data_IF_844286613662
#
_entry.id   IF_844286613662
#
_cell.length_a   1.000
_cell.length_b   1.000
_cell.length_c   1.000
_cell.angle_alpha   90.00
_cell.angle_beta   90.00
_cell.angle_gamma   90.00
#
_symmetry.space_group_name_H-M   'P 1'
#
loop_
_entity.id
_entity.type
_entity.pdbx_description
1 polymer ?
#
# COMPACT_ATOMS: atom_id res chain seq x y z
N UNK A 1 29.77 -42.51 -25.28
CA UNK A 1 31.08 -41.97 -24.55
C UNK A 1 31.10 -40.36 -24.18
N UNK A 2 31.57 -40.37 -23.03
CA UNK A 2 31.55 -39.00 -22.31
C UNK A 2 32.81 -37.90 -23.16
N UNK A 3 33.15 -36.91 -22.45
CA UNK A 3 33.79 -35.62 -22.44
C UNK A 3 33.57 -34.35 -23.55
N UNK A 4 33.82 -33.34 -23.26
CA UNK A 4 34.14 -32.52 -22.12
C UNK A 4 33.49 -31.21 -22.10
N UNK A 5 32.87 -30.97 -21.13
CA UNK A 5 32.45 -29.88 -19.59
C UNK A 5 34.10 -29.38 -19.46
N UNK A 6 34.04 -27.90 -18.91
CA UNK A 6 34.80 -27.24 -18.11
C UNK A 6 35.74 -26.42 -18.69
N UNK A 7 35.91 -25.11 -19.29
CA UNK A 7 36.72 -24.40 -19.00
C UNK A 7 36.30 -22.76 -19.33
N UNK A 8 35.37 -22.71 -19.16
CA UNK A 8 34.71 -20.84 -19.29
C UNK A 8 34.32 -20.25 -17.68
N UNK A 9 34.21 -21.05 -16.42
CA UNK A 9 33.58 -20.96 -15.04
C UNK A 9 34.57 -20.07 -14.37
N UNK A 10 36.10 -19.64 -14.43
CA UNK A 10 36.72 -19.16 -13.29
C UNK A 10 37.18 -17.83 -13.40
N UNK A 11 36.99 -16.86 -14.53
CA UNK A 11 37.11 -15.47 -14.56
C UNK A 11 36.12 -14.29 -13.82
N UNK A 12 35.14 -14.68 -13.71
CA UNK A 12 33.81 -13.79 -13.20
C UNK A 12 34.07 -13.24 -11.76
N UNK A 13 34.21 -14.29 -10.88
CA UNK A 13 33.88 -14.49 -9.42
C UNK A 13 34.44 -13.37 -8.47
N UNK A 14 35.86 -12.92 -9.36
CA UNK A 14 36.68 -11.82 -8.48
C UNK A 14 36.53 -10.23 -8.85
N UNK A 15 35.61 -10.01 -9.98
CA UNK A 15 35.38 -8.25 -10.47
C UNK A 15 34.23 -7.92 -9.76
N UNK A 16 33.66 -9.35 -9.31
CA UNK A 16 31.86 -8.86 -8.42
C UNK A 16 31.92 -8.46 -7.20
N UNK A 17 33.20 -8.91 -6.57
CA UNK A 17 33.64 -8.59 -5.44
C UNK A 17 34.16 -6.92 -4.87
N UNK A 18 34.62 -6.49 -5.65
CA UNK A 18 35.06 -5.44 -5.86
C UNK A 18 33.71 -4.18 -6.21
N UNK A 19 32.60 -4.34 -7.38
CA UNK A 19 32.13 -3.52 -7.71
C UNK A 19 30.55 -3.75 -6.37
N UNK A 20 30.46 -4.86 -6.09
CA UNK A 20 29.68 -4.36 -4.81
C UNK A 20 29.92 -3.65 -3.21
N UNK A 21 30.97 -3.36 -3.28
CA UNK A 21 31.12 -2.71 -1.68
C UNK A 21 31.30 -1.12 -2.23
N UNK A 22 30.37 -1.01 -3.16
CA UNK A 22 30.39 0.67 -3.65
C UNK A 22 29.26 1.11 -3.92
N UNK A 23 28.05 0.40 -4.32
CA UNK A 23 26.57 0.84 -4.51
C UNK A 23 25.66 0.31 -3.35
N UNK A 24 26.05 -0.01 -2.31
CA UNK A 24 24.83 -0.25 -1.17
C UNK A 24 25.10 0.69 -0.41
N UNK A 25 24.36 2.10 -0.51
CA UNK A 25 24.23 3.07 0.82
C UNK A 25 23.52 2.16 1.45
N UNK A 26 23.08 1.40 2.27
CA UNK A 26 22.51 1.17 3.15
C UNK A 26 21.71 2.27 3.69
N UNK A 27 20.44 1.73 3.36
CA UNK A 27 19.17 2.65 3.67
C UNK A 27 19.12 2.19 5.03
N UNK A 28 19.50 2.47 6.45
CA UNK A 28 19.61 2.16 7.11
C UNK A 28 18.23 3.02 7.36
N UNK A 29 17.15 2.55 8.27
CA UNK A 29 15.73 2.46 8.63
C UNK A 29 16.34 3.63 9.73
N UNK A 30 16.38 4.76 9.80
CA UNK A 30 16.58 6.11 10.39
C UNK A 30 15.85 5.92 11.70
N UNK A 31 15.93 5.87 13.26
CA UNK A 31 15.45 5.34 14.18
C UNK A 31 13.63 6.17 14.73
N UNK A 32 13.29 6.72 13.42
CA UNK A 32 12.72 7.60 14.07
C UNK A 32 10.92 7.19 12.76
N UNK A 33 11.00 5.23 12.93
CA UNK A 33 9.90 4.83 12.45
C UNK A 33 8.77 4.59 13.52
N UNK A 34 8.35 5.88 13.77
CA UNK A 34 6.81 6.13 14.58
C UNK A 34 6.17 5.20 13.85
N UNK A 35 5.79 3.72 13.87
CA UNK A 35 4.81 3.36 13.02
C UNK A 35 3.28 3.92 13.67
N UNK A 36 2.49 3.93 12.80
CA UNK A 36 1.07 4.45 12.58
C UNK A 36 0.66 4.02 14.09
N UNK A 37 0.28 4.80 15.35
CA UNK A 37 -0.30 3.74 16.74
C UNK A 37 0.53 2.44 16.68
N UNK A 38 1.78 2.10 17.27
CA UNK A 38 2.54 1.33 17.68
C UNK A 38 2.04 -0.50 16.81
N UNK A 39 2.23 -0.18 15.62
CA UNK A 39 1.73 -1.88 14.74
C UNK A 39 3.25 -2.09 14.71
N UNK A 40 4.61 -2.06 15.40
CA UNK A 40 5.34 -2.59 14.90
C UNK A 40 6.78 -2.69 16.52
N UNK A 41 6.95 -3.89 16.27
CA UNK A 41 7.75 -4.21 17.49
C UNK A 41 9.29 -4.06 17.31
N UNK A 42 10.47 -4.37 17.97
CA UNK A 42 11.49 -3.99 17.58
C UNK A 42 11.65 -5.45 16.39
N UNK A 43 11.40 -6.27 17.24
CA UNK A 43 11.22 -7.85 16.09
C UNK A 43 10.95 -7.70 14.83
N UNK A 44 9.40 -6.90 14.48
CA UNK A 44 8.87 -7.23 13.51
C UNK A 44 9.07 -6.11 12.36
N UNK A 45 10.16 -4.96 13.15
CA UNK A 45 10.97 -4.11 12.08
C UNK A 45 12.14 -5.39 11.50
N UNK A 46 12.38 -5.29 12.27
CA UNK A 46 13.90 -6.56 12.07
C UNK A 46 13.41 -7.76 11.25
N UNK A 47 12.18 -8.33 11.56
CA UNK A 47 12.03 -9.34 10.06
C UNK A 47 11.62 -8.27 8.69
N UNK A 48 11.24 -7.49 8.86
CA UNK A 48 10.90 -6.80 7.93
C UNK A 48 12.12 -6.16 6.83
N UNK A 49 13.14 -5.84 7.56
CA UNK A 49 14.61 -5.67 7.37
C UNK A 49 15.62 -7.06 6.70
N UNK A 50 15.09 -8.12 7.33
CA UNK A 50 15.95 -9.18 6.88
C UNK A 50 15.02 -9.35 5.90
N UNK A 51 13.27 -9.65 5.62
CA UNK A 51 13.03 -10.07 4.50
C UNK A 51 13.37 -9.08 3.11
N UNK A 52 13.45 -7.26 3.39
CA UNK A 52 13.57 -6.61 2.78
C UNK A 52 14.87 -6.90 1.55
N UNK A 53 16.25 -7.19 2.44
CA UNK A 53 17.41 -8.06 2.41
C UNK A 53 17.46 -9.30 1.62
N UNK A 54 16.81 -10.51 1.52
CA UNK A 54 16.70 -11.48 1.01
C UNK A 54 15.72 -11.26 -0.49
N UNK A 55 14.87 -10.34 -0.13
CA UNK A 55 13.89 -9.92 -1.41
C UNK A 55 14.67 -9.48 -2.93
N UNK A 56 14.78 -8.49 -2.34
CA UNK A 56 15.82 -7.13 -2.92
C UNK A 56 16.53 -7.32 -3.75
N UNK A 57 17.36 -8.06 -3.14
CA UNK A 57 18.73 -8.67 -3.77
C UNK A 57 19.21 -9.92 -4.56
N UNK A 58 17.83 -10.47 -4.81
CA UNK A 58 17.46 -11.63 -5.93
C UNK A 58 17.31 -11.52 -7.21
N UNK A 59 18.51 -11.44 -8.12
CA UNK A 59 18.35 -11.25 -9.34
C UNK A 59 17.13 -11.64 -10.17
N UNK A 60 16.56 -12.93 -9.86
CA UNK A 60 15.42 -13.94 -9.95
C UNK A 60 14.14 -12.99 -10.11
N UNK A 61 14.34 -11.98 -8.68
CA UNK A 61 13.53 -11.15 -8.36
C UNK A 61 13.39 -9.82 -8.63
N UNK A 62 14.21 -9.58 -9.60
CA UNK A 62 14.47 -8.10 -10.19
C UNK A 62 13.76 -8.19 -11.63
N UNK A 63 13.85 -9.49 -12.26
CA UNK A 63 12.47 -9.92 -13.32
C UNK A 63 11.73 -10.13 -13.45
N UNK A 64 11.33 -10.82 -12.73
CA UNK A 64 9.51 -11.46 -12.89
C UNK A 64 8.61 -10.85 -12.12
N UNK A 65 9.16 -9.54 -11.41
CA UNK A 65 8.29 -9.28 -10.73
C UNK A 65 7.19 -7.77 -11.19
N UNK A 66 8.31 -7.32 -12.63
CA UNK A 66 7.84 -6.42 -13.27
C UNK A 66 6.95 -6.87 -14.25
N UNK A 67 6.64 -8.33 -14.36
CA UNK A 67 5.75 -8.91 -15.35
C UNK A 67 4.53 -9.55 -15.37
N UNK A 68 4.37 -9.61 -13.54
CA UNK A 68 3.09 -10.29 -12.91
C UNK A 68 3.27 -10.08 -11.64
N UNK A 69 2.44 -10.06 -11.01
CA UNK A 69 1.58 -9.75 -9.40
C UNK A 69 1.86 -10.95 -8.80
N UNK A 70 2.34 -11.04 -8.24
CA UNK A 70 2.81 -12.57 -6.90
C UNK A 70 1.95 -12.69 -5.56
N UNK A 71 0.96 -11.90 -5.42
CA UNK A 71 0.21 -11.62 -4.39
C UNK A 71 -1.75 -12.16 -5.76
N UNK A 72 -2.39 -12.85 -4.58
CA UNK A 72 -3.89 -13.76 -5.88
C UNK A 72 -4.67 -12.72 -5.70
N UNK A 73 -4.88 -13.07 -7.01
CA UNK A 73 -6.02 -12.35 -7.19
C UNK A 73 -7.88 -12.66 -6.49
N UNK A 74 -8.26 -12.30 -6.14
CA UNK A 74 -9.69 -12.67 -5.07
C UNK A 74 -10.86 -13.41 -6.28
N UNK A 75 -10.59 -13.40 -7.46
CA UNK A 75 -11.33 -13.52 -8.57
C UNK A 75 -10.90 -15.11 -8.69
N UNK A 76 -9.25 -15.70 -8.61
CA UNK A 76 -8.79 -16.91 -8.47
C UNK A 76 -8.35 -17.44 -7.16
N UNK A 77 -9.20 -17.16 -5.72
CA UNK A 77 -9.44 -17.37 -4.85
C UNK A 77 -10.76 -18.53 -4.85
N UNK A 78 -10.77 -19.64 -4.58
CA UNK A 78 -11.95 -20.51 -4.80
C UNK A 78 -13.04 -20.03 -3.40
N UNK A 79 -14.21 -20.34 -3.91
CA UNK A 79 -15.40 -19.59 -2.24
C UNK A 79 -15.15 -20.47 -1.52
N UNK A 80 -14.88 -21.92 -1.35
CA UNK A 80 -14.32 -22.91 -0.20
C UNK A 80 -13.00 -22.54 0.46
N UNK A 81 -12.14 -21.61 0.40
CA UNK A 81 -10.79 -20.94 0.56
C UNK A 81 -10.62 -19.73 1.38
N UNK A 82 -12.23 -19.45 1.31
CA UNK A 82 -12.52 -18.48 1.91
C UNK A 82 -12.13 -17.66 3.34
N UNK A 83 -12.69 -19.04 4.04
CA UNK A 83 -12.27 -18.48 5.57
C UNK A 83 -11.73 -19.40 6.00
N UNK A 84 -10.27 -20.00 5.02
CA UNK A 84 -8.79 -19.87 5.18
C UNK A 84 -8.01 -18.07 5.71
N UNK A 85 -8.58 -17.59 4.62
CA UNK A 85 -8.34 -16.34 4.89
C UNK A 85 -8.73 -15.44 6.50
N UNK A 86 -9.47 -16.33 7.04
CA UNK A 86 -10.11 -15.47 8.53
C UNK A 86 -8.86 -15.94 9.46
N UNK A 87 -7.99 -16.86 9.18
CA UNK A 87 -6.95 -16.70 9.97
C UNK A 87 -6.34 -15.67 10.34
N UNK A 88 -6.16 -15.12 9.44
CA UNK A 88 -5.40 -13.54 9.24
C UNK A 88 -5.91 -12.12 9.46
N UNK A 89 -7.42 -12.19 9.99
CA UNK A 89 -7.82 -11.13 10.77
C UNK A 89 -6.96 -10.50 11.80
N UNK A 90 -7.01 -9.79 11.79
CA UNK A 90 -6.31 -8.80 12.97
C UNK A 90 -7.59 -8.26 13.90
N UNK A 91 -7.67 -8.74 15.20
CA UNK A 91 -8.41 -8.80 16.11
C UNK A 91 -9.97 -9.24 15.61
N UNK A 92 -10.29 -9.33 14.30
CA UNK A 92 -11.62 -9.40 13.91
C UNK A 92 -11.79 -8.03 12.49
N UNK A 93 -10.44 -7.91 12.34
CA UNK A 93 -10.29 -6.71 11.61
C UNK A 93 -9.54 -7.32 9.79
N UNK A 94 -9.93 -6.27 8.50
CA UNK A 94 -9.36 -6.69 7.75
C UNK A 94 -8.85 -5.35 7.04
N UNK A 95 -7.55 -5.23 6.47
CA UNK A 95 -7.41 -4.33 6.18
C UNK A 95 -7.75 -3.95 4.31
N UNK A 96 -8.00 -2.42 4.02
CA UNK A 96 -8.70 -2.54 2.52
C UNK A 96 -7.92 -1.63 2.04
N UNK A 97 -6.33 -1.05 1.47
CA UNK A 97 -5.76 -0.34 1.04
C UNK A 97 -5.74 -0.11 -0.71
N UNK A 98 -6.91 1.08 -0.64
CA UNK A 98 -7.24 1.15 -2.26
C UNK A 98 -5.71 1.94 -2.60
N UNK A 99 -5.72 1.73 -4.39
CA UNK A 99 -4.41 2.31 -4.86
C UNK A 99 -3.00 2.40 -3.84
N UNK A 100 -2.76 1.52 -3.45
CA UNK A 100 -1.31 2.08 -2.38
C UNK A 100 -0.24 3.22 -3.10
N UNK A 101 0.49 4.16 -2.84
CA UNK A 101 1.41 4.54 -3.53
C UNK A 101 0.95 5.66 -4.66
N UNK A 102 -0.31 5.84 -4.52
CA UNK A 102 -1.38 6.97 -5.70
C UNK A 102 -0.27 7.83 -6.35
N UNK A 103 -0.17 8.84 -4.84
CA UNK A 103 0.63 9.95 -5.71
C UNK A 103 2.13 9.53 -6.36
N UNK A 104 2.75 8.59 -5.77
CA UNK A 104 4.20 8.96 -6.46
C UNK A 104 3.70 8.00 -7.94
N UNK A 105 2.99 6.92 -8.14
CA UNK A 105 2.59 6.15 -9.26
C UNK A 105 1.82 7.04 -10.51
N UNK A 106 0.55 7.98 -9.73
CA UNK A 106 -0.19 8.11 -10.59
C UNK A 106 -0.32 9.75 -10.86
N UNK A 107 0.45 10.69 -9.87
CA UNK A 107 0.39 11.89 -9.85
C UNK A 107 1.68 12.79 -10.60
N UNK A 108 2.73 12.22 -8.85
CA UNK A 108 4.22 12.40 -9.72
C UNK A 108 5.40 11.47 -10.13
N UNK A 109 4.52 10.44 -11.42
CA UNK A 109 4.83 10.09 -11.80
C UNK A 109 5.93 10.58 -13.11
N UNK A 110 7.53 10.66 -12.60
CA UNK A 110 8.57 10.88 -13.60
C UNK A 110 8.95 10.41 -14.74
N UNK A 111 8.38 9.15 -14.88
CA UNK A 111 8.78 8.48 -16.21
C UNK A 111 10.00 7.69 -16.03
N UNK A 112 10.29 7.11 -15.27
CA UNK A 112 11.26 6.15 -14.36
C UNK A 112 11.57 5.05 -15.43
N UNK A 113 12.61 4.18 -15.65
CA UNK A 113 13.07 3.16 -16.45
C UNK A 113 12.81 2.01 -15.55
N UNK A 114 12.06 1.57 -15.16
CA UNK A 114 11.01 0.07 -14.77
C UNK A 114 12.52 -0.98 -14.51
N UNK A 115 13.50 -1.36 -15.42
CA UNK A 115 14.63 -1.97 -15.43
C UNK A 115 15.84 -1.87 -14.74
N UNK A 116 15.57 -0.23 -13.85
CA UNK A 116 16.76 0.43 -12.72
C UNK A 116 16.67 -0.42 -11.99
N UNK A 117 17.91 -1.85 -11.65
CA UNK A 117 17.33 -2.77 -11.19
C UNK A 117 17.93 -1.99 -9.02
N UNK A 118 17.89 -0.72 -9.09
CA UNK A 118 18.38 -0.40 -7.79
C UNK A 118 17.17 0.24 -6.80
N UNK A 119 15.98 0.19 -7.07
CA UNK A 119 14.84 0.63 -6.26
C UNK A 119 14.01 0.65 -7.31
N UNK A 120 12.53 0.97 -6.78
CA UNK A 120 11.37 1.28 -6.90
C UNK A 120 11.34 3.05 -6.99
N UNK A 121 10.49 3.25 -7.62
CA UNK A 121 10.05 4.49 -7.77
C UNK A 121 9.32 5.64 -6.45
N UNK A 122 8.92 4.74 -5.45
CA UNK A 122 8.37 5.44 -4.13
C UNK A 122 10.13 5.67 -3.89
N UNK A 123 10.55 4.95 -3.83
CA UNK A 123 11.86 4.74 -2.65
C UNK A 123 13.01 6.14 -3.31
N UNK A 124 12.96 5.98 -4.70
CA UNK A 124 13.22 7.27 -5.39
C UNK A 124 13.00 8.64 -5.29
N UNK A 125 11.57 8.42 -5.32
CA UNK A 125 10.79 9.90 -4.81
C UNK A 125 11.41 10.05 -3.43
N UNK A 126 11.10 9.02 -2.59
CA UNK A 126 11.80 9.05 -0.95
C UNK A 126 13.30 9.95 -0.92
N UNK A 127 14.18 9.59 -1.59
CA UNK A 127 15.21 9.90 -1.57
C UNK A 127 15.45 11.45 -2.82
N UNK A 128 14.71 11.70 -3.51
CA UNK A 128 14.36 12.60 -3.85
C UNK A 128 14.41 14.27 -3.00
N UNK A 129 15.16 15.46 -3.35
CA UNK A 129 14.65 16.81 -2.57
C UNK A 129 13.23 17.06 -2.87
N UNK A 130 12.33 17.31 -2.20
CA UNK A 130 11.09 17.82 -2.31
C UNK A 130 11.28 19.05 -2.70
N UNK A 131 10.50 20.25 -3.52
CA UNK A 131 10.05 21.21 -4.27
C UNK A 131 9.14 22.03 -3.85
N UNK A 132 8.44 21.27 -3.17
CA UNK A 132 7.24 21.69 -2.66
C UNK A 132 6.60 21.06 -1.49
N UNK A 133 5.56 21.81 -0.28
CA UNK A 133 5.07 21.45 0.59
C UNK A 133 4.38 20.12 0.47
N UNK A 134 3.41 20.08 -0.64
CA UNK A 134 2.74 19.44 -1.43
C UNK A 134 3.42 18.08 -1.55
N UNK A 135 4.67 18.55 -2.40
CA UNK A 135 5.22 16.93 -2.64
C UNK A 135 5.65 16.35 -1.40
N UNK A 136 5.75 17.06 -0.27
CA UNK A 136 6.59 16.11 1.15
C UNK A 136 5.21 15.62 1.48
N UNK A 137 4.22 16.49 1.85
CA UNK A 137 3.09 15.01 1.84
C UNK A 137 2.82 14.27 1.16
N UNK A 138 2.89 14.51 0.06
CA UNK A 138 2.64 13.32 -0.77
C UNK A 138 3.55 11.91 -0.54
N UNK A 139 4.32 12.57 -0.57
CA UNK A 139 5.79 11.14 -0.57
C UNK A 139 5.67 11.41 1.28
N UNK A 140 5.38 11.69 1.89
CA UNK A 140 5.21 11.26 3.44
C UNK A 140 4.06 10.34 3.74
N UNK A 141 2.62 10.75 3.14
CA UNK A 141 1.74 9.83 3.12
C UNK A 141 1.73 8.10 2.36
N UNK A 142 2.55 8.46 1.26
CA UNK A 142 2.80 7.28 0.30
C UNK A 142 4.06 6.07 1.39
N UNK A 143 4.98 6.74 1.57
CA UNK A 143 5.88 6.83 2.77
C UNK A 143 5.61 5.45 4.00
N UNK A 144 4.22 6.61 4.70
CA UNK A 144 3.57 5.58 5.75
C UNK A 144 2.76 4.43 5.56
N UNK A 145 2.29 4.37 4.04
CA UNK A 145 1.39 3.71 3.51
C UNK A 145 2.35 2.20 3.16
N UNK A 146 3.50 2.07 2.62
CA UNK A 146 4.30 1.45 2.37
C UNK A 146 4.85 1.16 3.74
N UNK A 147 5.31 1.64 4.73
CA UNK A 147 5.68 0.87 6.04
C UNK A 147 4.56 0.05 7.06
N UNK A 148 3.40 0.84 6.57
CA UNK A 148 2.08 0.10 7.27
C UNK A 148 2.12 -1.37 6.47
N UNK A 149 2.07 -1.64 5.19
CA UNK A 149 1.90 -2.43 3.93
C UNK A 149 3.19 -3.13 4.35
N UNK A 150 4.40 -3.57 4.37
CA UNK A 150 5.46 -4.29 4.97
C UNK A 150 5.24 -4.93 6.12
N UNK A 151 5.32 -4.14 7.41
CA UNK A 151 4.58 -4.51 8.36
C UNK A 151 2.99 -5.36 8.72
N UNK A 152 2.49 -5.32 7.71
CA UNK A 152 0.96 -5.71 8.18
C UNK A 152 1.62 -7.64 6.97
N UNK A 153 2.26 -7.34 6.15
CA UNK A 153 2.38 -8.56 5.17
C UNK A 153 3.55 -9.46 6.24
N UNK A 154 4.06 -8.49 6.96
CA UNK A 154 4.95 -9.46 7.71
C UNK A 154 4.57 -10.45 8.94
N UNK A 155 3.50 -9.42 9.48
CA UNK A 155 2.65 -9.79 10.79
C UNK A 155 1.37 -10.75 10.21
N UNK A 156 1.27 -11.13 9.06
CA UNK A 156 0.21 -11.99 7.82
C UNK A 156 -1.16 -11.22 8.61
N UNK A 157 -1.27 -9.97 8.65
CA UNK A 157 -2.52 -9.88 8.68
C UNK A 157 -3.38 -9.24 7.33
N UNK A 158 -4.56 -9.80 6.79
CA UNK A 158 -5.52 -9.73 6.52
C UNK A 158 -5.34 -8.01 5.10
N UNK A 159 -5.16 -8.39 3.80
CA UNK A 159 -4.69 -7.06 3.21
C UNK A 159 -5.24 -7.42 2.13
N UNK A 160 -6.43 -6.70 1.53
CA UNK A 160 -6.91 -7.04 0.71
C UNK A 160 -6.58 -5.48 0.04
N UNK A 161 -5.53 -5.28 -1.33
CA UNK A 161 -5.48 -4.21 -2.34
C UNK A 161 -6.36 -4.04 -3.07
N UNK A 162 -7.21 -2.75 -3.40
CA UNK A 162 -8.24 -2.19 -4.35
C UNK A 162 -6.42 -1.69 -5.35
N UNK A 163 -6.42 -2.38 -6.67
CA UNK A 163 -5.40 -1.92 -7.80
C UNK A 163 -6.36 -1.64 -8.73
N UNK A 164 -5.88 -0.27 -9.25
CA UNK A 164 -6.14 -0.17 -10.72
C UNK A 164 -5.82 -0.90 -11.51
N UNK A 165 -6.25 -1.51 -12.73
CA UNK A 165 -5.99 -2.29 -14.22
C UNK A 165 -4.52 -1.88 -14.66
N UNK A 166 -3.99 -2.52 -13.92
CA UNK A 166 -2.10 -2.32 -15.00
C UNK A 166 -2.27 -2.18 -16.20
N UNK A 167 -1.82 -1.79 -16.95
CA UNK A 167 -1.27 -1.95 -18.59
C UNK A 167 0.34 -2.62 -18.15
N UNK A 168 0.44 -2.64 -19.25
CA UNK A 168 1.84 -3.19 -20.03
C UNK A 168 2.77 -2.00 -19.57
N UNK A 169 2.70 -0.66 -19.52
CA UNK A 169 3.43 0.79 -19.74
C UNK A 169 4.34 0.55 -18.52
N UNK A 170 5.80 1.50 -18.99
CA UNK A 170 6.77 1.07 -17.82
C UNK A 170 6.47 1.93 -16.56
N UNK A 171 5.03 2.69 -16.46
CA UNK A 171 4.20 3.04 -15.15
C UNK A 171 3.78 1.72 -14.34
N UNK A 172 2.95 0.96 -15.06
CA UNK A 172 2.45 -0.04 -14.97
C UNK A 172 3.17 -1.34 -14.32
N UNK A 173 4.35 -1.55 -15.09
CA UNK A 173 5.55 -2.42 -14.68
C UNK A 173 6.44 -1.99 -13.14
N UNK A 174 6.34 -0.70 -12.82
CA UNK A 174 7.02 -0.32 -11.71
C UNK A 174 6.09 -0.34 -10.83
N UNK A 175 4.31 0.01 -11.06
CA UNK A 175 3.41 -0.15 -9.93
C UNK A 175 3.87 -1.62 -9.75
N UNK A 176 3.81 -2.90 -10.50
CA UNK A 176 3.53 -4.04 -10.17
C UNK A 176 4.92 -4.39 -9.20
N UNK A 177 5.91 -4.22 -9.64
CA UNK A 177 6.95 -4.30 -8.94
C UNK A 177 7.36 -3.63 -6.85
N UNK A 178 6.80 -2.79 -7.30
CA UNK A 178 6.15 -1.93 -5.85
C UNK A 178 5.13 -2.47 -4.95
N UNK A 179 4.15 -2.82 -5.74
CA UNK A 179 3.08 -3.85 -4.94
C UNK A 179 3.66 -5.08 -4.10
N UNK A 180 4.61 -6.29 -5.56
CA UNK A 180 5.36 -7.21 -5.04
C UNK A 180 6.58 -7.00 -4.13
N UNK A 181 7.40 -5.94 -4.04
CA UNK A 181 7.89 -5.57 -2.62
C UNK A 181 7.20 -5.48 -1.54
N UNK A 182 6.38 -4.41 -1.34
CA UNK A 182 5.86 -4.54 -0.45
C UNK A 182 4.86 -5.80 0.25
N UNK A 183 4.54 -6.45 -0.39
CA UNK A 183 3.65 -7.62 0.03
C UNK A 183 4.41 -8.80 0.23
N UNK A 184 5.55 -8.76 -0.90
CA UNK A 184 6.59 -10.27 -0.39
C UNK A 184 5.93 -11.15 -1.09
N UNK A 185 4.86 -11.49 -1.62
CA UNK A 185 4.21 -12.54 -2.22
C UNK A 185 3.01 -12.85 -0.82
N UNK A 186 2.76 -12.29 -0.06
CA UNK A 186 2.18 -12.56 1.37
C UNK A 186 1.04 -13.79 1.29
N UNK A 187 0.77 -14.71 1.50
CA UNK A 187 -0.36 -15.41 1.85
C UNK A 187 -1.80 -14.66 2.75
N UNK A 188 -1.66 -13.65 3.37
CA UNK A 188 -2.39 -12.74 3.81
C UNK A 188 -2.64 -11.49 2.64
N UNK A 189 -2.42 -11.55 1.72
CA UNK A 189 -2.51 -10.70 0.73
C UNK A 189 -3.45 -11.29 -0.45
N UNK A 190 -4.72 -9.87 -0.76
CA UNK A 190 -5.53 -10.76 -2.02
C UNK A 190 -5.66 -9.29 -2.69
N UNK A 191 -5.79 -9.32 -4.06
CA UNK A 191 -6.13 -8.47 -5.17
C UNK A 191 -7.53 -8.31 -5.80
N UNK A 192 -7.90 -7.11 -5.70
CA UNK A 192 -9.09 -6.42 -6.58
C UNK A 192 -8.85 -5.22 -7.41
N UNK A 193 -9.26 -5.55 -8.49
CA UNK A 193 -9.08 -4.48 -9.88
C UNK A 193 -10.46 -3.14 -9.26
N UNK A 194 -10.15 -1.99 -9.46
CA UNK A 194 -10.52 -0.86 -9.41
C UNK A 194 -11.44 -0.77 -10.89
N UNK A 195 -12.28 -0.10 -11.53
CA UNK A 195 -12.98 0.24 -12.76
C UNK A 195 -11.62 1.43 -13.55
N UNK A 196 -10.83 1.80 -12.84
CA UNK A 196 -10.35 3.21 -13.40
C UNK A 196 -9.31 2.95 -12.46
N UNK A 197 -8.07 4.13 -13.22
CA UNK A 197 -7.01 4.12 -12.61
C UNK A 197 -7.33 5.10 -11.42
N UNK A 198 -7.95 6.18 -11.35
CA UNK A 198 -8.10 7.60 -10.78
C UNK A 198 -9.46 7.29 -9.75
N UNK A 199 -9.82 5.76 -9.62
CA UNK A 199 -11.65 5.85 -9.14
C UNK A 199 -10.92 4.64 -8.11
N UNK A 200 -11.01 4.48 -7.01
CA UNK A 200 -11.23 3.04 -6.43
C UNK A 200 -12.51 2.32 -6.62
N UNK A 201 -13.07 2.81 -7.33
CA UNK A 201 -14.15 1.98 -7.66
C UNK A 201 -14.17 0.73 -8.18
N UNK A 202 -14.66 -0.33 -7.79
CA UNK A 202 -15.28 -2.19 -8.08
C UNK A 202 -16.21 -2.18 -9.03
N UNK A 203 -16.15 -3.02 -9.88
CA UNK A 203 -17.14 -3.12 -10.87
C UNK A 203 -18.43 -4.20 -10.00
N UNK A 204 -19.50 -4.75 -10.31
CA UNK A 204 -20.41 -5.32 -9.47
C UNK A 204 -20.31 -6.58 -9.54
N UNK A 205 -19.02 -7.58 -10.41
CA UNK A 205 -18.60 -8.46 -10.09
C UNK A 205 -17.57 -8.68 -8.81
N UNK A 206 -16.65 -7.23 -8.94
CA UNK A 206 -15.76 -7.60 -8.18
C UNK A 206 -16.02 -7.03 -6.73
N UNK A 207 -17.13 -6.39 -6.56
CA UNK A 207 -18.10 -5.97 -5.23
C UNK A 207 -18.62 -7.04 -4.54
N UNK A 208 -19.36 -7.98 -5.40
CA UNK A 208 -20.18 -9.11 -4.81
C UNK A 208 -19.28 -10.46 -4.69
N UNK A 209 -17.89 -10.40 -5.28
CA UNK A 209 -17.22 -11.23 -5.11
C UNK A 209 -16.06 -11.13 -3.84
N UNK A 210 -15.93 -9.82 -3.15
CA UNK A 210 -15.26 -9.17 -2.24
C UNK A 210 -16.91 -9.34 -1.00
N UNK A 211 -17.72 -9.11 -1.08
CA UNK A 211 -19.12 -9.01 -0.42
C UNK A 211 -19.19 -10.73 0.21
N UNK A 212 -18.87 -12.08 -0.84
CA UNK A 212 -18.88 -12.91 -0.46
C UNK A 212 -18.09 -13.88 0.30
N UNK A 213 -16.72 -13.12 0.40
CA UNK A 213 -15.37 -12.95 1.07
C UNK A 213 -15.97 -12.55 2.61
N UNK A 214 -16.25 -11.36 2.55
CA UNK A 214 -16.87 -10.71 3.79
C UNK A 214 -17.81 -11.52 4.53
N UNK A 215 -18.79 -11.78 3.83
CA UNK A 215 -19.62 -13.05 4.65
C UNK A 215 -19.19 -13.90 5.46
N UNK A 216 -18.26 -15.02 4.31
CA UNK A 216 -17.84 -15.85 4.49
C UNK A 216 -16.64 -15.61 5.92
N UNK A 217 -16.15 -14.74 6.00
CA UNK A 217 -14.78 -14.28 6.74
C UNK A 217 -16.00 -13.88 8.89
N UNK A 218 -17.35 -14.03 8.30
CA UNK A 218 -18.21 -13.65 9.78
C UNK A 218 -18.42 -11.97 9.84
N UNK A 219 -18.35 -11.47 8.81
CA UNK A 219 -18.45 -9.86 8.75
C UNK A 219 -17.55 -9.04 9.53
N UNK A 220 -16.07 -9.58 9.39
CA UNK A 220 -15.04 -8.53 10.20
C UNK A 220 -15.47 -7.01 10.39
N UNK A 221 -14.03 -6.00 10.61
CA UNK A 221 -14.38 -4.64 10.47
C UNK A 221 -13.26 -4.36 8.88
N UNK A 222 -13.57 -3.61 8.52
CA UNK A 222 -13.07 -3.28 7.09
C UNK A 222 -12.36 -1.89 7.06
N UNK A 223 -11.10 -2.04 7.66
CA UNK A 223 -10.23 -0.77 8.28
C UNK A 223 -9.45 -0.31 6.52
N UNK A 224 -10.03 1.17 5.95
CA UNK A 224 -9.98 1.03 4.74
C UNK A 224 -8.88 2.65 4.50
N UNK A 225 -7.73 2.58 4.07
CA UNK A 225 -6.71 3.74 3.72
C UNK A 225 -6.07 3.45 2.22
N UNK A 226 -5.24 4.22 1.70
CA UNK A 226 -4.39 3.93 1.10
C UNK A 226 -4.45 5.91 -0.07
N UNK A 227 -5.64 5.36 -1.45
CA UNK A 227 -5.32 6.69 -2.45
C UNK A 227 -6.30 8.29 -2.02
N UNK A 228 -6.25 8.92 -2.47
CA UNK A 228 -7.23 10.03 -2.15
C UNK A 228 -8.17 9.71 -1.19
N UNK A 229 -8.57 10.43 -0.15
CA UNK A 229 -10.05 10.55 0.47
C UNK A 229 -10.83 11.63 -0.33
N UNK A 230 -11.87 11.11 0.10
CA UNK A 230 -13.36 11.62 -1.18
C UNK A 230 -12.69 11.58 -2.49
N UNK A 231 -11.97 10.92 -2.92
CA UNK A 231 -12.04 10.17 -4.41
C UNK A 231 -11.89 8.60 -4.29
N UNK A 232 -10.35 8.26 -4.55
CA UNK A 232 -10.04 6.48 -4.33
C UNK A 232 -10.94 6.19 -3.43
N UNK A 233 -11.16 6.39 -2.02
CA UNK A 233 -11.62 5.66 -0.73
C UNK A 233 -13.43 6.05 -0.98
N UNK A 234 -13.86 6.99 -1.75
CA UNK A 234 -15.16 7.50 -1.46
C UNK A 234 -15.57 6.55 -2.71
N UNK A 235 -14.89 6.05 -4.04
CA UNK A 235 -15.40 5.64 -5.63
C UNK A 235 -15.62 3.64 -4.47
N UNK A 236 -14.41 3.53 -4.04
CA UNK A 236 -14.68 1.86 -3.38
C UNK A 236 -15.65 2.08 -2.18
N UNK A 237 -16.12 2.83 -1.33
CA UNK A 237 -17.15 2.49 -0.29
C UNK A 237 -18.13 2.64 -0.96
N UNK A 238 -18.60 3.76 -1.90
CA UNK A 238 -20.21 3.48 -2.83
C UNK A 238 -20.43 2.07 -3.42
N UNK A 239 -18.71 1.81 -4.10
CA UNK A 239 -19.41 0.48 -4.62
C UNK A 239 -19.60 -0.65 -3.56
N UNK A 240 -19.48 -0.51 -2.69
CA UNK A 240 -19.57 -1.59 -1.76
C UNK A 240 -20.52 -1.77 -0.34
N UNK A 241 -21.03 -0.36 -0.64
CA UNK A 241 -22.20 -0.02 0.37
C UNK A 241 -23.22 -0.60 0.83
N UNK A 242 -23.71 -1.10 -0.65
CA UNK A 242 -25.16 -1.94 -0.67
C UNK A 242 -24.64 -3.55 -0.35
N UNK A 243 -23.95 -3.78 -0.18
CA UNK A 243 -23.34 -4.89 0.03
C UNK A 243 -22.74 -5.36 1.26
N UNK A 244 -22.42 -4.57 1.88
CA UNK A 244 -21.60 -4.34 3.61
C UNK A 244 -22.31 -3.18 3.82
N UNK A 245 -22.42 -3.53 6.00
CA UNK A 245 -23.03 -3.17 5.93
C UNK A 245 -22.05 -1.52 6.56
N UNK A 246 -22.32 -0.23 6.49
CA UNK A 246 -21.78 0.61 6.44
C UNK A 246 -21.38 0.88 7.94
N UNK A 247 -21.28 0.66 8.89
CA UNK A 247 -21.11 0.09 10.29
C UNK A 247 -19.62 -0.10 10.44
N UNK A 248 -19.22 -1.18 9.46
CA UNK A 248 -18.21 -2.27 9.31
C UNK A 248 -17.29 -1.25 8.36
N UNK A 249 -17.46 -0.52 7.95
CA UNK A 249 -16.28 0.57 7.12
C UNK A 249 -15.98 1.33 7.96
N UNK A 250 -14.59 1.56 8.17
CA UNK A 250 -13.41 2.60 9.19
C UNK A 250 -12.70 2.92 8.39
N UNK A 251 -12.29 4.34 8.04
CA UNK A 251 -11.65 4.86 7.24
C UNK A 251 -10.50 5.26 8.17
N UNK A 252 -9.05 5.08 7.52
CA UNK A 252 -7.70 5.37 8.60
C UNK A 252 -7.40 6.31 7.81
N UNK A 253 -7.49 7.64 8.84
CA UNK A 253 -7.09 9.17 8.11
C UNK A 253 -5.33 8.81 8.41
N UNK A 254 -4.63 7.89 9.16
CA UNK A 254 -3.08 7.99 9.26
C UNK A 254 -2.24 7.22 8.19
N UNK A 255 -3.33 5.73 7.66
CA UNK A 255 -2.95 5.54 6.16
C UNK A 255 -3.58 6.31 4.79
N UNK A 256 -4.69 7.01 5.06
CA UNK A 256 -4.89 7.72 4.03
C UNK A 256 -4.01 9.21 3.53
N UNK A 257 -4.41 9.30 1.82
CA UNK A 257 -3.53 10.34 0.80
C UNK A 257 -4.89 11.92 0.80
N UNK A 258 -4.08 12.89 0.93
CA UNK A 258 -4.49 13.82 0.63
C UNK A 258 -4.69 14.01 -1.17
N UNK A 259 -5.72 14.93 -1.35
CA UNK A 259 -5.05 14.84 -3.27
C UNK A 259 -4.26 16.37 -3.19
N UNK A 260 -3.28 16.11 -4.01
CA UNK A 260 -2.50 17.56 -3.70
C UNK A 260 -3.40 19.02 -4.43
N UNK A 261 -4.38 18.31 -5.35
CA UNK A 261 -5.25 19.01 -6.02
C UNK A 261 -5.90 19.97 -4.53
N UNK A 262 -6.37 19.45 -3.91
CA UNK A 262 -7.19 19.88 -2.54
C UNK A 262 -5.95 19.99 -1.82
N UNK A 263 -4.88 20.73 -1.46
CA UNK A 263 -3.45 20.90 -0.58
C UNK A 263 -2.99 22.04 -1.15
N UNK A 264 -3.61 23.28 -0.87
CA UNK A 264 -2.58 24.57 -0.65
C UNK A 264 -1.32 24.69 -0.15
N UNK A 265 -0.02 24.84 -1.05
CA UNK A 265 1.41 25.26 0.16
C UNK A 265 1.21 25.20 1.57
N UNK A 266 -0.13 26.56 1.55
CA UNK A 266 0.14 26.80 3.07
C UNK A 266 -0.26 25.83 4.16
N UNK A 267 -1.65 24.81 3.66
CA UNK A 267 -1.99 23.58 4.16
C UNK A 267 -1.20 22.81 4.56
N UNK A 268 -0.18 22.32 3.10
CA UNK A 268 0.59 21.43 3.31
C UNK A 268 2.03 21.66 4.10
N UNK A 269 2.16 22.73 4.40
CA UNK A 269 3.39 23.27 5.44
C UNK A 269 3.22 23.07 7.12
N UNK A 270 1.26 23.20 6.79
CA UNK A 270 0.95 22.71 7.90
C UNK A 270 0.74 21.99 8.64
N UNK A 271 0.75 20.24 8.04
CA UNK A 271 0.56 18.82 7.89
C UNK A 271 2.31 18.50 7.81
N UNK A 272 3.38 19.58 8.21
CA UNK A 272 4.38 18.74 8.40
C UNK A 272 5.27 19.16 9.51
N UNK A 273 5.91 18.28 10.03
CA UNK A 273 6.68 18.51 10.76
C UNK A 273 8.22 20.12 10.02
N UNK A 274 8.94 20.51 11.29
CA UNK A 274 10.24 21.22 11.03
C UNK A 274 10.99 20.36 10.38
N UNK A 275 11.39 18.92 10.39
CA UNK A 275 12.19 18.11 9.99
C UNK A 275 11.48 17.70 8.36
N UNK A 276 10.65 18.05 8.38
CA UNK A 276 9.81 17.58 6.78
C UNK A 276 8.86 16.51 7.10
N UNK A 277 8.77 15.49 8.19
CA UNK A 277 8.19 14.28 7.79
C UNK A 277 6.64 14.86 8.37
N UNK A 278 5.40 14.09 7.77
CA UNK A 278 4.39 14.15 8.16
C UNK A 278 4.19 14.48 9.96
N UNK A 279 3.02 15.59 10.36
CA UNK A 279 2.26 15.51 11.30
C UNK A 279 1.36 14.77 11.45
N UNK A 280 1.19 13.46 11.92
CA UNK A 280 -0.09 12.46 11.63
C UNK A 280 -1.29 12.82 12.29
N UNK A 281 -1.11 13.16 13.43
CA UNK A 281 -2.31 14.29 14.17
C UNK A 281 -2.96 15.33 13.23
N UNK A 282 -2.15 16.12 12.67
CA UNK A 282 -2.54 17.25 11.99
C UNK A 282 -3.33 16.92 10.88
N UNK A 283 -2.34 15.63 10.28
CA UNK A 283 -3.12 15.06 8.73
C UNK A 283 -4.54 14.57 9.25
N UNK A 284 -4.81 13.81 10.49
CA UNK A 284 -5.70 13.21 11.03
C UNK A 284 -7.01 14.33 11.02
N UNK A 285 -6.55 15.41 11.58
CA UNK A 285 -7.30 16.75 12.02
C UNK A 285 -7.90 17.29 10.34
N UNK A 286 -7.24 17.43 9.75
CA UNK A 286 -7.03 18.29 8.62
C UNK A 286 -8.22 17.35 7.53
N UNK A 287 -7.97 15.82 7.76
CA UNK A 287 -8.80 15.47 6.94
C UNK A 287 -10.27 15.30 7.58
N UNK A 288 -10.60 14.86 8.92
CA UNK A 288 -11.97 15.49 9.66
C UNK A 288 -12.44 16.46 9.42
N UNK A 289 -11.54 17.73 8.83
CA UNK A 289 -12.38 19.08 9.42
C UNK A 289 -12.53 19.27 7.80
N UNK A 290 -12.20 18.51 6.57
CA UNK A 290 -12.82 19.05 5.33
C UNK A 290 -14.16 18.04 5.31
N UNK A 291 -14.21 17.31 6.20
CA UNK A 291 -15.41 15.99 5.65
C UNK A 291 -14.88 14.58 5.39
N UNK A 292 -13.74 14.47 4.86
CA UNK A 292 -12.99 13.30 4.09
C UNK A 292 -13.14 12.34 4.70
N UNK A 293 -13.03 12.04 5.61
CA UNK A 293 -12.91 10.55 6.08
C UNK A 293 -14.32 9.86 6.43
N UNK A 294 -15.65 11.19 5.82
CA UNK A 294 -16.81 10.58 5.68
C UNK A 294 -17.90 10.55 6.53
N UNK A 295 -19.26 10.33 6.16
CA UNK A 295 -20.17 11.06 7.57
C UNK A 295 -20.62 10.13 8.07
N UNK A 296 -19.91 8.75 8.56
CA UNK A 296 -20.34 7.45 9.47
C UNK A 296 -20.60 8.69 10.83
N UNK A 297 -19.84 9.60 11.59
CA UNK A 297 -20.19 9.71 12.89
C UNK A 297 -21.42 11.27 12.27
N UNK A 298 -21.61 11.61 11.26
CA UNK A 298 -22.08 13.22 11.27
C UNK A 298 -23.64 12.14 11.02
N UNK A 299 -23.98 11.20 10.06
CA UNK A 299 -25.37 10.69 9.65
C UNK A 299 -25.95 10.13 10.93
N UNK A 300 -24.69 8.82 11.83
CA UNK A 300 -24.90 8.21 13.23
C UNK A 300 -25.42 9.71 14.49
N UNK A 301 -24.95 10.49 14.28
CA UNK A 301 -24.80 12.02 15.15
C UNK A 301 -26.78 12.79 15.11
N UNK A 302 -27.16 12.35 13.56
CA UNK A 302 -28.19 12.95 13.05
C UNK A 302 -29.16 11.65 13.66
N UNK A 303 -29.06 10.52 13.60
CA UNK A 303 -30.12 9.51 13.89
C UNK A 303 -30.01 8.65 15.32
N UNK A 304 -28.59 9.26 16.52
CA UNK A 304 -28.70 9.72 17.73
C UNK A 304 -30.02 10.60 17.69
N UNK A 305 -29.81 12.04 17.91
CA UNK A 305 -30.53 12.22 18.12
C UNK A 305 -31.95 12.67 17.78
N UNK A 306 -33.01 12.04 16.70
CA UNK A 306 -34.15 11.88 16.43
C UNK A 306 -34.39 10.33 17.23
N UNK A 307 -33.59 9.81 17.70
CA UNK A 307 -33.90 8.97 19.21
C UNK A 307 -34.05 9.52 20.70
N UNK A 308 -33.98 10.19 20.82
CA UNK A 308 -33.90 11.29 21.87
C UNK A 308 -35.35 12.35 21.98
N UNK A 309 -36.38 11.77 20.86
CA UNK A 309 -37.62 13.26 20.78
C UNK A 309 -38.38 12.38 20.77
N UNK A 310 -38.29 10.65 20.87
CA UNK A 310 -39.67 10.13 20.80
C UNK A 310 -39.26 9.10 22.46
#
# INVERSE_FOLDING_TARGET
MFSTCSQRFAYGLALFALLSSQACSKIRLDGDLRTPSGMGSAETLADVELRNRTVEDDPLWSGAFQHQLFVRELSQVPAEEYTLLGSYLDNGAAYVIVHPAFYTYFHDWQGEDPSSPLSNALEISLAAPKWSAVAAVGTAQDKALRDFLEIATTQERLVLLVLPHSDDTPRGRAYRRFVNEVTNASPSVVVVYSRSPDEGELDAVEARRLARLWTALDKPTLRIGGGYVGRCIAGFQASVSDLIDPSKLEVLSDLSAISPDDLGDDAARRLLRPDGSLDVDRATTAMFERGLTGPNLARLARLSDAKSER
#
